data_IF_182943546826
#
_entry.id   IF_182943546826
#
_cell.length_a   1.000
_cell.length_b   1.000
_cell.length_c   1.000
_cell.angle_alpha   90.00
_cell.angle_beta   90.00
_cell.angle_gamma   90.00
#
_symmetry.space_group_name_H-M   'P 1'
#
loop_
_entity.id
_entity.type
_entity.pdbx_description
1 polymer ?
#
# COMPACT_ATOMS: atom_id res chain seq x y z
N UNK A 1 21.13 21.21 -30.06
CA UNK A 1 22.05 20.81 -30.03
C UNK A 1 21.88 19.36 -29.35
N UNK A 2 21.83 17.94 -30.09
CA UNK A 2 22.84 17.37 -30.35
C UNK A 2 22.10 16.49 -31.65
N UNK A 3 22.69 16.22 -32.64
CA UNK A 3 22.49 15.46 -33.99
C UNK A 3 22.76 14.05 -34.22
N UNK A 4 21.69 13.54 -34.37
CA UNK A 4 21.56 12.30 -34.99
C UNK A 4 22.72 11.79 -35.66
N UNK A 5 23.94 10.93 -35.90
CA UNK A 5 24.61 10.39 -36.82
C UNK A 5 24.50 9.30 -37.41
N UNK A 6 23.92 9.18 -38.41
CA UNK A 6 23.90 8.49 -39.35
C UNK A 6 25.37 7.39 -39.42
N UNK A 7 24.62 6.03 -39.73
CA UNK A 7 26.54 5.50 -39.64
C UNK A 7 26.29 4.90 -41.42
N UNK A 8 27.35 5.79 -42.31
CA UNK A 8 26.83 5.52 -43.73
C UNK A 8 28.58 4.14 -43.80
N UNK A 9 28.18 2.93 -44.17
CA UNK A 9 29.14 1.67 -44.36
C UNK A 9 29.94 2.73 -45.80
N UNK A 10 30.92 2.11 -46.25
CA UNK A 10 31.57 2.21 -47.49
C UNK A 10 32.58 1.27 -47.66
N UNK A 11 32.09 0.41 -48.35
CA UNK A 11 33.09 -0.42 -48.93
C UNK A 11 33.73 -0.15 -50.34
N UNK A 12 35.00 -0.48 -49.82
CA UNK A 12 35.77 -0.06 -51.27
C UNK A 12 37.31 -0.99 -51.41
N UNK A 13 36.60 -1.84 -52.57
CA UNK A 13 37.23 -2.66 -52.98
C UNK A 13 38.69 -2.65 -53.67
N UNK A 14 39.94 -2.30 -53.73
CA UNK A 14 40.60 -2.38 -54.39
C UNK A 14 41.87 -3.70 -54.13
N UNK A 15 41.99 -4.50 -55.29
CA UNK A 15 42.50 -5.85 -56.13
C UNK A 15 44.09 -5.42 -56.08
N UNK A 16 44.79 -5.89 -55.60
CA UNK A 16 46.27 -5.94 -56.13
C UNK A 16 47.14 -7.07 -55.58
N UNK A 17 47.70 -8.45 -55.82
CA UNK A 17 48.87 -9.36 -55.39
C UNK A 17 49.99 -9.20 -56.13
N UNK A 18 50.94 -9.27 -55.14
CA UNK A 18 51.66 -10.31 -55.68
C UNK A 18 52.15 -11.37 -54.24
N UNK A 19 51.97 -12.50 -54.24
CA UNK A 19 52.60 -14.16 -54.35
C UNK A 19 53.64 -13.59 -52.87
N UNK A 20 53.20 -13.90 -51.30
CA UNK A 20 53.69 -13.86 -50.43
C UNK A 20 52.81 -13.73 -48.93
N UNK A 21 51.52 -14.75 -49.26
CA UNK A 21 50.29 -14.69 -48.01
C UNK A 21 48.97 -15.10 -48.27
N UNK A 22 49.77 -16.44 -47.35
CA UNK A 22 48.70 -17.44 -47.52
C UNK A 22 48.84 -18.40 -46.23
N UNK A 23 49.54 -17.71 -45.23
CA UNK A 23 49.56 -18.32 -43.92
C UNK A 23 48.75 -16.98 -42.80
N UNK A 24 49.10 -15.79 -43.14
CA UNK A 24 48.52 -15.03 -42.49
C UNK A 24 47.06 -14.28 -42.73
N UNK A 25 46.47 -14.46 -43.84
CA UNK A 25 45.54 -14.52 -44.18
C UNK A 25 44.18 -15.79 -43.59
N UNK A 26 44.73 -16.68 -43.40
CA UNK A 26 44.09 -17.65 -42.88
C UNK A 26 43.96 -17.48 -41.39
N UNK A 27 44.73 -17.14 -40.47
CA UNK A 27 44.56 -16.72 -39.19
C UNK A 27 43.69 -15.56 -38.91
N UNK A 28 44.00 -14.50 -39.82
CA UNK A 28 42.94 -13.58 -39.57
C UNK A 28 41.94 -14.02 -40.23
N UNK A 29 41.06 -14.32 -40.78
CA UNK A 29 40.37 -15.04 -41.42
C UNK A 29 39.34 -16.03 -40.34
N UNK A 30 40.14 -16.76 -39.54
CA UNK A 30 39.97 -17.26 -38.66
C UNK A 30 39.10 -16.46 -37.37
N UNK A 31 40.48 -15.79 -36.72
CA UNK A 31 40.33 -14.47 -36.04
C UNK A 31 38.88 -12.81 -36.20
N UNK A 32 38.82 -12.86 -37.53
CA UNK A 32 37.53 -12.02 -37.99
C UNK A 32 36.36 -12.82 -37.96
N UNK A 33 36.07 -14.25 -38.24
CA UNK A 33 35.18 -15.32 -37.97
C UNK A 33 34.41 -15.22 -36.99
N UNK A 34 35.54 -15.69 -36.14
CA UNK A 34 35.40 -15.50 -34.25
C UNK A 34 34.81 -14.00 -33.87
N UNK A 35 35.23 -13.31 -34.38
CA UNK A 35 34.03 -12.00 -33.80
C UNK A 35 32.97 -11.74 -34.15
N UNK A 36 33.10 -11.95 -35.53
CA UNK A 36 31.71 -11.95 -36.35
C UNK A 36 30.55 -13.49 -35.21
N UNK A 37 30.97 -14.29 -34.92
CA UNK A 37 30.16 -14.94 -33.91
C UNK A 37 30.03 -14.49 -32.76
N UNK A 38 31.24 -13.93 -32.03
CA UNK A 38 30.69 -12.85 -31.14
C UNK A 38 29.88 -11.43 -31.00
N UNK A 39 29.91 -10.94 -31.97
CA UNK A 39 29.15 -9.94 -32.29
C UNK A 39 27.66 -10.50 -32.14
N UNK A 40 27.28 -11.23 -33.43
CA UNK A 40 26.19 -11.88 -33.46
C UNK A 40 25.76 -12.44 -31.79
N UNK A 41 25.89 -13.22 -31.18
CA UNK A 41 25.73 -13.35 -29.97
C UNK A 41 25.53 -12.46 -29.26
N UNK A 42 25.92 -11.04 -29.59
CA UNK A 42 26.01 -10.15 -28.49
C UNK A 42 24.64 -9.20 -29.00
N UNK A 43 24.46 -9.07 -30.15
CA UNK A 43 23.51 -8.67 -30.87
C UNK A 43 22.19 -9.58 -30.34
N UNK A 44 22.08 -11.29 -30.42
CA UNK A 44 21.29 -11.76 -30.05
C UNK A 44 20.93 -11.63 -28.68
N UNK A 45 22.01 -11.20 -27.53
CA UNK A 45 21.71 -11.41 -26.20
C UNK A 45 20.99 -9.89 -26.10
N UNK A 46 21.07 -8.43 -26.55
CA UNK A 46 20.66 -7.81 -26.59
C UNK A 46 19.21 -7.21 -26.92
N UNK A 47 18.94 -7.81 -28.40
CA UNK A 47 17.70 -8.26 -28.62
C UNK A 47 16.74 -8.96 -27.84
N UNK A 48 17.27 -10.07 -26.93
CA UNK A 48 16.46 -10.89 -26.24
C UNK A 48 16.10 -9.82 -24.83
N UNK A 49 17.22 -8.98 -24.67
CA UNK A 49 17.08 -8.04 -23.09
C UNK A 49 16.22 -7.15 -23.55
N UNK A 50 16.07 -6.56 -24.67
CA UNK A 50 14.96 -5.39 -25.08
C UNK A 50 13.57 -6.01 -25.62
N UNK A 51 13.32 -7.24 -25.88
CA UNK A 51 12.24 -7.79 -25.83
C UNK A 51 11.61 -8.27 -24.32
N UNK A 52 12.71 -8.98 -23.32
CA UNK A 52 12.26 -8.84 -21.96
C UNK A 52 12.30 -7.48 -21.25
N UNK A 53 12.86 -6.49 -21.29
CA UNK A 53 12.07 -5.40 -21.43
C UNK A 53 11.35 -4.85 -21.69
N UNK A 54 10.50 -4.94 -23.03
CA UNK A 54 9.41 -4.85 -23.32
C UNK A 54 8.11 -5.44 -22.66
N UNK A 55 8.65 -6.52 -22.33
CA UNK A 55 7.51 -7.34 -21.25
C UNK A 55 7.53 -7.14 -20.22
N UNK A 56 7.84 -6.00 -19.53
CA UNK A 56 7.76 -5.45 -18.11
C UNK A 56 6.14 -5.07 -18.01
N UNK A 57 5.51 -5.16 -17.19
CA UNK A 57 4.43 -4.42 -17.09
C UNK A 57 4.48 -3.38 -16.93
N UNK A 58 3.49 -2.44 -17.49
CA UNK A 58 3.45 -0.51 -17.59
C UNK A 58 4.15 -0.48 -16.68
N UNK A 59 5.08 0.16 -16.32
CA UNK A 59 5.16 0.97 -14.92
C UNK A 59 3.90 1.92 -14.33
N UNK A 60 3.80 2.46 -13.14
CA UNK A 60 2.84 3.08 -12.77
C UNK A 60 2.49 4.50 -13.73
N UNK A 61 3.90 4.97 -13.93
CA UNK A 61 4.23 6.01 -14.94
C UNK A 61 3.28 5.88 -16.55
N UNK A 62 3.13 4.80 -16.89
CA UNK A 62 2.47 4.57 -18.05
C UNK A 62 0.69 5.22 -17.76
N UNK A 63 0.24 5.39 -16.96
CA UNK A 63 -1.14 5.91 -17.00
C UNK A 63 -1.48 6.73 -15.70
N UNK A 64 -1.66 8.10 -15.84
CA UNK A 64 -1.60 9.03 -14.78
C UNK A 64 -3.52 9.53 -15.01
N UNK A 65 -3.97 8.88 -14.34
CA UNK A 65 -3.75 8.23 -13.16
C UNK A 65 -4.08 6.80 -13.62
N UNK A 66 -3.15 6.12 -12.70
CA UNK A 66 -3.46 4.45 -12.81
C UNK A 66 -4.73 4.22 -12.35
N UNK A 67 -5.17 3.12 -12.20
CA UNK A 67 -6.28 2.44 -12.60
C UNK A 67 -6.11 0.84 -12.29
N UNK A 68 -6.62 0.48 -11.18
CA UNK A 68 -6.71 -1.46 -10.39
C UNK A 68 -8.27 -1.44 -10.17
N UNK A 69 -8.69 -2.22 -10.01
CA UNK A 69 -9.85 -3.12 -9.46
C UNK A 69 -9.22 -4.59 -8.85
N UNK A 70 -9.92 -4.50 -7.58
CA UNK A 70 -9.69 -6.20 -6.84
C UNK A 70 -11.23 -6.51 -6.49
N UNK A 71 -11.35 -7.59 -6.93
CA UNK A 71 -11.83 -8.39 -6.58
C UNK A 71 -12.26 -9.37 -5.68
N UNK A 72 -13.02 -9.22 -4.38
CA UNK A 72 -13.06 -10.46 -3.76
C UNK A 72 -14.11 -11.09 -3.15
N UNK A 73 -13.93 -12.10 -3.16
CA UNK A 73 -15.18 -13.03 -2.98
C UNK A 73 -15.12 -14.38 -1.52
N UNK A 74 -16.34 -14.31 -0.89
CA UNK A 74 -16.04 -15.53 0.34
C UNK A 74 -17.12 -16.39 0.16
N UNK A 75 -16.31 -17.68 1.43
CA UNK A 75 -17.13 -18.13 1.60
C UNK A 75 -17.17 -18.56 3.21
N UNK A 76 -18.32 -18.52 3.61
CA UNK A 76 -18.36 -18.40 5.13
C UNK A 76 -19.20 -19.88 5.43
N UNK A 77 -18.56 -20.92 6.21
CA UNK A 77 -19.78 -21.36 7.09
C UNK A 77 -20.15 -21.44 8.36
N UNK A 78 -21.27 -20.81 8.85
CA UNK A 78 -21.17 -20.28 10.34
C UNK A 78 -22.04 -21.57 10.86
N UNK A 79 -21.47 -21.91 12.02
CA UNK A 79 -22.57 -22.70 12.94
C UNK A 79 -23.30 -21.49 13.63
N UNK A 80 -23.19 -20.85 14.35
CA UNK A 80 -24.25 -19.73 14.92
C UNK A 80 -24.56 -18.83 13.99
N UNK A 81 -25.65 -18.00 14.67
CA UNK A 81 -25.78 -17.31 13.50
C UNK A 81 -25.70 -15.94 13.60
N UNK A 82 -25.18 -15.40 12.15
CA UNK A 82 -24.20 -14.24 12.41
C UNK A 82 -25.17 -12.77 12.58
N UNK A 83 -26.54 -12.45 12.67
CA UNK A 83 -27.05 -11.46 12.38
C UNK A 83 -27.10 -11.69 14.54
N UNK A 84 -27.26 -12.62 15.42
CA UNK A 84 -26.67 -12.41 16.52
C UNK A 84 -25.56 -12.34 17.06
N UNK A 85 -24.71 -12.27 16.49
CA UNK A 85 -22.74 -11.92 16.52
C UNK A 85 -22.56 -10.85 17.44
N UNK A 86 -22.12 -10.82 18.49
CA UNK A 86 -21.23 -9.88 19.69
C UNK A 86 -20.54 -10.34 20.03
N UNK A 87 -19.55 -9.24 20.78
CA UNK A 87 -18.15 -9.53 21.09
C UNK A 87 -18.76 -9.08 22.72
N UNK A 88 -18.86 -10.34 23.53
CA UNK A 88 -18.67 -9.91 25.22
C UNK A 88 -17.91 -9.37 25.61
N UNK A 89 -18.13 -8.64 26.79
CA UNK A 89 -16.84 -7.62 27.52
C UNK A 89 -16.77 -6.22 27.13
N UNK A 90 -16.95 -6.21 25.92
CA UNK A 90 -16.53 -4.75 25.17
C UNK A 90 -17.31 -3.94 24.90
N UNK A 91 -17.55 -2.69 24.89
CA UNK A 91 -18.71 -1.44 24.09
C UNK A 91 -18.80 -1.98 22.93
N UNK A 92 -20.20 -2.24 22.41
CA UNK A 92 -20.15 -2.35 20.97
C UNK A 92 -19.63 -1.41 20.05
N UNK A 93 -19.21 -1.41 19.27
CA UNK A 93 -17.98 -0.61 18.71
C UNK A 93 -18.78 0.12 17.39
N UNK A 94 -20.24 -0.91 16.66
CA UNK A 94 -20.74 -0.22 15.58
C UNK A 94 -20.35 -0.18 14.35
N UNK A 95 -19.20 -0.70 14.29
CA UNK A 95 -18.67 -0.60 13.02
C UNK A 95 -18.67 -2.77 12.16
N UNK A 96 -17.91 -2.72 10.89
CA UNK A 96 -18.34 -4.12 10.43
C UNK A 96 -17.24 -5.32 11.43
N UNK A 97 -17.78 -5.62 12.63
CA UNK A 97 -17.15 -6.56 12.96
C UNK A 97 -17.89 -7.82 13.36
N UNK A 98 -18.95 -8.28 12.54
CA UNK A 98 -19.17 -9.37 13.07
C UNK A 98 -18.93 -9.91 11.68
N UNK A 99 -19.08 -11.72 11.35
CA UNK A 99 -19.06 -12.37 10.37
C UNK A 99 -20.00 -11.90 9.40
N UNK A 100 -19.37 -12.02 8.27
CA UNK A 100 -20.23 -12.10 7.31
C UNK A 100 -21.40 -13.09 6.91
N UNK A 101 -21.87 -12.59 5.71
CA UNK A 101 -23.49 -14.06 5.18
C UNK A 101 -22.51 -15.28 5.08
N UNK A 102 -23.75 -16.21 5.59
CA UNK A 102 -23.43 -17.61 5.58
C UNK A 102 -23.59 -17.61 3.47
N UNK A 103 -22.45 -18.53 3.54
CA UNK A 103 -22.72 -19.14 2.02
C UNK A 103 -21.12 -18.29 1.55
N UNK A 104 -22.05 -17.92 -0.25
CA UNK A 104 -21.03 -17.43 -1.58
C UNK A 104 -21.50 -16.14 -0.87
N UNK A 105 -20.48 -14.70 -0.89
CA UNK A 105 -21.10 -13.23 -0.36
C UNK A 105 -19.13 -12.83 -1.38
N UNK A 106 -19.98 -11.55 -1.80
CA UNK A 106 -18.95 -10.58 -2.07
C UNK A 106 -17.92 -10.19 -0.79
N UNK A 107 -16.68 -10.21 -0.74
CA UNK A 107 -16.05 -9.54 -0.20
C UNK A 107 -15.69 -7.59 -0.42
N UNK A 108 -14.94 -7.45 0.38
CA UNK A 108 -14.35 -5.74 0.13
C UNK A 108 -13.77 -6.14 -1.14
N UNK A 109 -14.19 -5.56 -2.03
CA UNK A 109 -13.75 -5.34 -3.51
C UNK A 109 -13.66 -3.74 -3.94
N UNK A 110 -12.60 -3.44 -4.54
CA UNK A 110 -12.24 -2.16 -4.83
C UNK A 110 -12.19 -1.69 -6.10
N UNK A 111 -12.23 -0.23 -6.07
CA UNK A 111 -11.33 0.12 -7.68
C UNK A 111 -10.64 1.62 -6.95
N UNK A 112 -9.54 1.33 -7.31
CA UNK A 112 -8.12 2.38 -6.96
C UNK A 112 -7.89 3.27 -8.06
N UNK A 113 -7.62 4.42 -7.99
CA UNK A 113 -7.11 5.53 -8.78
C UNK A 113 -6.16 6.13 -7.94
N UNK A 114 -4.72 6.25 -8.94
CA UNK A 114 -3.75 6.81 -8.22
C UNK A 114 -3.13 7.78 -9.27
N UNK A 115 -3.03 8.85 -9.12
CA UNK A 115 -2.20 10.25 -10.12
C UNK A 115 -1.37 10.68 -9.50
N UNK A 116 -0.16 11.38 -10.11
CA UNK A 116 1.44 12.03 -9.94
C UNK A 116 -0.05 13.55 -10.09
N UNK A 117 0.08 14.51 -9.50
CA UNK A 117 -0.83 15.65 -9.75
C UNK A 117 0.21 16.91 -10.23
N UNK A 118 1.26 16.01 -9.85
CA UNK A 118 2.30 17.00 -10.31
C UNK A 118 3.80 15.97 -10.12
N UNK A 119 4.95 17.30 -9.67
CA UNK A 119 6.38 16.48 -9.40
C UNK A 119 6.26 16.84 -7.34
N UNK A 120 5.79 17.32 -6.96
CA UNK A 120 5.65 17.32 -5.73
C UNK A 120 4.64 15.91 -4.96
N UNK A 121 3.44 16.50 -5.98
CA UNK A 121 2.22 15.38 -5.03
C UNK A 121 1.70 14.44 -6.08
N UNK A 122 1.36 13.35 -4.88
CA UNK A 122 0.38 12.50 -5.57
C UNK A 122 -1.31 11.91 -4.75
N UNK A 123 -2.17 12.03 -5.82
CA UNK A 123 -3.38 11.47 -5.31
C UNK A 123 -4.03 10.35 -5.79
N UNK A 124 -4.88 9.89 -4.21
CA UNK A 124 -4.93 8.46 -4.52
C UNK A 124 -6.69 8.52 -3.34
N UNK A 125 -7.18 7.49 -4.67
CA UNK A 125 -8.76 7.55 -4.44
C UNK A 125 -9.01 6.18 -4.34
N UNK A 126 -9.39 5.31 -3.51
CA UNK A 126 -9.62 3.76 -2.97
C UNK A 126 -11.36 3.75 -2.89
N UNK A 127 -12.32 3.60 -3.85
CA UNK A 127 -13.49 3.03 -3.57
C UNK A 127 -13.98 1.62 -2.97
N UNK A 128 -14.60 1.29 -2.10
CA UNK A 128 -14.96 -0.08 -2.03
C UNK A 128 -15.68 -0.21 -2.21
N UNK A 129 -16.54 -1.39 -2.49
CA UNK A 129 -18.08 -2.07 -2.95
C UNK A 129 -18.18 -3.08 -2.23
N UNK A 130 -18.64 -2.71 -1.07
CA UNK A 130 -18.89 -4.21 0.19
C UNK A 130 -20.12 -5.33 -0.06
N UNK A 131 -20.17 -5.82 0.68
CA UNK A 131 -20.82 -6.98 0.66
C UNK A 131 -22.03 -6.85 0.29
N UNK A 132 -22.78 -5.42 1.04
CA UNK A 132 -24.35 -5.24 0.67
C UNK A 132 -24.75 -4.28 -0.22
N UNK A 133 -24.01 -4.11 -1.80
CA UNK A 133 -24.32 -3.29 -2.45
C UNK A 133 -24.20 -1.98 -2.13
N UNK A 134 -23.56 -1.61 -1.17
CA UNK A 134 -23.41 -0.44 -0.87
C UNK A 134 -21.84 0.43 -1.50
N UNK A 135 -21.46 1.31 -2.01
CA UNK A 135 -20.30 1.70 -2.20
C UNK A 135 -19.89 2.26 -1.44
N UNK A 136 -18.67 3.00 -1.02
CA UNK A 136 -17.85 3.38 0.12
C UNK A 136 -16.69 4.18 -0.64
N UNK A 137 -15.68 5.55 0.30
CA UNK A 137 -14.43 5.92 0.07
C UNK A 137 -13.60 5.24 1.40
N UNK A 138 -12.96 4.29 1.11
CA UNK A 138 -11.96 3.64 2.08
C UNK A 138 -10.51 5.26 2.37
N UNK A 139 -10.10 5.47 0.99
CA UNK A 139 -9.00 6.42 1.00
C UNK A 139 -9.49 7.25 -0.12
N UNK A 140 -9.05 8.71 0.64
CA UNK A 140 -9.27 9.30 -0.51
C UNK A 140 -8.21 10.77 -0.22
N UNK A 141 -7.05 11.08 -0.60
CA UNK A 141 -6.17 11.84 0.08
C UNK A 141 -5.29 12.42 -1.03
N UNK A 142 -4.43 13.28 -0.76
CA UNK A 142 -2.89 14.21 -1.30
C UNK A 142 -2.24 14.00 -0.68
N UNK A 143 -0.55 13.21 -0.88
CA UNK A 143 0.72 13.35 -0.27
C UNK A 143 1.37 13.72 -0.91
N UNK A 144 2.63 14.18 -0.49
CA UNK A 144 4.10 14.41 -1.01
C UNK A 144 4.93 13.41 -1.44
N UNK A 145 4.98 13.41 -2.38
CA UNK A 145 5.90 12.28 -3.01
C UNK A 145 7.66 12.48 -2.57
N UNK A 146 8.06 13.29 -2.40
CA UNK A 146 9.38 14.06 -1.67
C UNK A 146 9.69 14.93 -1.19
N UNK A 147 9.32 15.23 0.29
CA UNK A 147 9.92 16.38 1.13
C UNK A 147 11.70 15.99 1.33
N UNK A 148 12.33 17.10 1.73
CA UNK A 148 13.63 17.32 1.98
C UNK A 148 13.95 16.42 3.25
N UNK A 149 14.47 15.52 3.43
CA UNK A 149 15.60 14.61 4.64
C UNK A 149 14.60 13.37 5.44
N UNK A 150 13.61 13.02 4.34
CA UNK A 150 12.49 11.81 4.66
C UNK A 150 11.15 11.90 5.35
N UNK A 151 10.96 13.31 5.34
CA UNK A 151 8.99 13.49 5.54
C UNK A 151 8.42 13.12 4.16
N UNK A 152 6.93 12.96 5.17
CA UNK A 152 6.09 12.84 3.71
C UNK A 152 4.78 13.46 4.91
N UNK A 153 3.87 14.51 4.01
CA UNK A 153 2.75 15.02 4.77
C UNK A 153 1.73 14.06 3.82
N UNK A 154 0.53 13.99 4.01
CA UNK A 154 -0.48 12.93 3.95
C UNK A 154 -1.77 14.06 4.20
N UNK A 155 -3.02 14.14 3.52
CA UNK A 155 -3.93 14.73 3.22
C UNK A 155 -5.12 14.55 2.82
N UNK A 156 -6.49 14.46 3.69
CA UNK A 156 -7.60 13.48 3.08
C UNK A 156 -8.24 12.52 4.20
N UNK A 157 -8.83 11.59 3.56
CA UNK A 157 -9.46 10.20 4.08
C UNK A 157 -8.26 9.50 4.10
N UNK A 158 -7.84 8.65 5.11
CA UNK A 158 -6.88 7.34 5.04
C UNK A 158 -7.04 6.60 6.14
N UNK A 159 -6.00 5.09 6.47
CA UNK A 159 -6.14 4.37 7.06
C UNK A 159 -4.89 5.18 8.42
N UNK A 160 -5.11 5.16 9.42
CA UNK A 160 -4.60 5.11 10.32
C UNK A 160 -3.57 4.57 10.68
N UNK A 161 -2.27 4.99 11.10
CA UNK A 161 -0.78 4.00 11.15
C UNK A 161 -1.06 3.52 13.00
N UNK A 162 -2.13 3.42 13.35
CA UNK A 162 -2.06 3.16 14.93
C UNK A 162 -2.21 1.27 14.33
N UNK A 163 -1.38 0.83 14.46
CA UNK A 163 -0.67 -0.64 14.27
C UNK A 163 -0.87 -0.89 13.19
N UNK A 164 0.75 -2.25 12.89
CA UNK A 164 0.48 -2.54 11.28
C UNK A 164 -0.32 -3.02 10.89
N UNK A 165 -1.50 -4.17 11.46
CA UNK A 165 -2.72 -4.64 10.74
C UNK A 165 -3.30 -3.50 9.97
N UNK A 166 -3.80 -2.05 10.67
CA UNK A 166 -4.93 -1.31 10.57
C UNK A 166 -4.66 -0.37 9.06
N UNK A 167 -3.63 -0.52 9.01
CA UNK A 167 -3.21 0.10 7.04
C UNK A 167 -3.58 -0.94 6.07
N UNK A 168 -3.90 -2.11 6.49
CA UNK A 168 -3.43 -3.71 5.07
C UNK A 168 -5.32 -3.38 4.79
N UNK A 169 -5.94 -2.85 4.00
CA UNK A 169 -7.10 -3.19 3.36
C UNK A 169 -7.67 -4.75 3.42
N UNK A 170 -8.92 -5.37 3.55
CA UNK A 170 -9.12 -6.62 3.99
C UNK A 170 -9.21 -7.31 2.64
N UNK A 171 -8.81 -7.27 1.60
CA UNK A 171 -8.50 -8.15 1.01
C UNK A 171 -7.39 -8.49 0.94
N UNK A 172 -6.13 -7.63 1.58
CA UNK A 172 -5.21 -7.82 1.47
C UNK A 172 -4.47 -8.61 2.82
N UNK A 173 -5.58 -8.62 3.62
CA UNK A 173 -5.15 -9.75 5.46
C UNK A 173 -5.31 -11.01 4.78
N UNK A 174 -4.13 -11.71 5.84
CA UNK A 174 -3.94 -13.26 5.75
C UNK A 174 -5.21 -13.81 6.44
N UNK A 175 -6.24 -13.41 6.58
CA UNK A 175 -7.34 -13.53 7.28
C UNK A 175 -8.66 -13.29 6.74
N UNK A 176 -9.50 -13.37 6.58
CA UNK A 176 -11.08 -13.11 6.10
C UNK A 176 -11.15 -12.10 7.27
N UNK A 177 -11.47 -12.13 8.37
CA UNK A 177 -11.62 -11.52 9.61
C UNK A 177 -10.29 -10.56 9.85
N UNK A 178 -10.70 -9.31 10.59
CA UNK A 178 -9.64 -8.79 11.40
C UNK A 178 -9.49 -9.15 12.45
N UNK A 179 -8.16 -9.27 13.09
CA UNK A 179 -7.96 -9.57 14.75
C UNK A 179 -8.46 -8.72 15.70
N UNK A 180 -9.31 -9.70 16.85
CA UNK A 180 -10.12 -9.75 17.61
C UNK A 180 -9.72 -7.98 18.60
N UNK A 181 -8.62 -7.37 18.45
CA UNK A 181 -8.45 -6.09 18.72
C UNK A 181 -8.66 -5.03 18.13
N UNK A 182 -8.87 -5.19 17.02
CA UNK A 182 -8.96 -4.09 16.37
C UNK A 182 -10.33 -4.02 15.48
N UNK A 183 -11.44 -5.02 16.39
CA UNK A 183 -12.77 -5.05 16.18
C UNK A 183 -13.08 -4.16 17.11
N UNK A 184 -12.37 -4.61 18.56
CA UNK A 184 -13.18 -4.06 19.21
C UNK A 184 -12.41 -2.81 20.03
N UNK A 185 -11.28 -2.15 19.43
CA UNK A 185 -10.67 -1.36 20.20
C UNK A 185 -11.00 -0.06 18.81
N UNK A 186 -10.96 -0.09 17.79
CA UNK A 186 -10.97 0.86 16.30
C UNK A 186 -12.65 -0.15 15.49
N UNK A 187 -13.12 -0.48 15.75
CA UNK A 187 -14.32 -0.89 14.99
C UNK A 187 -14.13 -1.23 13.41
N UNK A 188 -12.94 -2.63 13.53
CA UNK A 188 -12.58 -3.11 12.50
C UNK A 188 -11.50 -2.58 11.84
N UNK A 189 -11.71 -1.31 11.69
CA UNK A 189 -10.33 -0.46 11.23
C UNK A 189 -10.78 1.10 10.96
N UNK A 190 -9.64 1.48 11.49
CA UNK A 190 -9.71 3.10 11.85
C UNK A 190 -9.11 4.00 10.54
N UNK A 191 -10.00 3.90 10.00
CA UNK A 191 -9.40 5.62 8.80
C UNK A 191 -9.98 6.95 9.59
N UNK A 192 -9.43 7.74 9.41
CA UNK A 192 -9.20 8.81 9.21
C UNK A 192 -9.76 10.11 8.51
N UNK A 193 -9.81 11.64 8.63
CA UNK A 193 -10.49 12.49 7.57
C UNK A 193 -9.33 13.45 8.78
N UNK A 194 -8.22 13.59 7.98
CA UNK A 194 -7.29 14.60 9.39
C UNK A 194 -5.80 14.73 7.83
N UNK A 195 -4.72 14.72 8.48
CA UNK A 195 -3.68 15.39 8.34
C UNK A 195 -2.78 14.30 8.98
N UNK A 196 -1.52 13.47 8.05
CA UNK A 196 -0.72 13.05 9.28
C UNK A 196 0.91 13.42 8.10
N UNK A 197 1.32 13.61 9.12
CA UNK A 197 3.17 13.91 9.48
C UNK A 197 4.08 12.61 9.65
N UNK A 198 4.81 12.02 8.71
CA UNK A 198 6.01 10.96 8.67
C UNK A 198 7.19 11.69 8.30
N UNK A 199 7.95 11.09 9.33
CA UNK A 199 9.23 11.02 8.85
C UNK A 199 10.10 9.81 8.63
N UNK A 200 11.17 9.29 7.88
CA UNK A 200 11.67 8.14 8.01
C UNK A 200 13.17 8.60 8.04
N UNK A 201 13.86 7.91 8.85
CA UNK A 201 15.25 8.43 9.15
C UNK A 201 15.81 7.51 8.09
N UNK A 202 17.12 8.12 7.29
CA UNK A 202 18.31 7.92 6.41
C UNK A 202 19.13 7.16 7.15
N UNK A 203 18.97 6.04 8.02
CA UNK A 203 19.22 4.63 8.25
C UNK A 203 19.79 3.32 7.66
N UNK A 204 20.84 2.62 7.84
CA UNK A 204 19.86 1.29 6.98
C UNK A 204 19.23 0.36 7.71
N UNK A 205 19.18 0.57 9.14
CA UNK A 205 17.46 0.25 9.83
C UNK A 205 16.65 0.77 9.56
N UNK A 206 15.36 0.35 9.16
CA UNK A 206 14.14 1.19 9.02
C UNK A 206 13.45 1.29 10.54
N UNK A 207 13.48 3.01 10.48
CA UNK A 207 13.00 3.68 11.31
C UNK A 207 11.71 5.23 10.88
N UNK A 208 10.58 4.99 11.64
CA UNK A 208 9.60 6.00 11.17
C UNK A 208 9.23 6.42 12.48
N UNK A 209 8.96 7.61 12.50
CA UNK A 209 7.97 8.57 13.67
C UNK A 209 6.67 8.94 13.15
N UNK A 210 5.27 9.48 12.99
CA UNK A 210 4.42 9.94 12.88
C UNK A 210 3.64 9.93 14.15
N UNK A 211 2.95 11.58 13.06
CA UNK A 211 1.73 11.87 13.91
C UNK A 211 0.53 12.30 13.02
N UNK A 212 -0.60 11.95 13.39
CA UNK A 212 -1.99 12.01 12.65
C UNK A 212 -3.08 12.99 13.43
N UNK A 213 -3.60 13.70 12.77
CA UNK A 213 -4.44 14.27 13.88
C UNK A 213 -5.76 14.14 12.66
N UNK A 214 -6.90 13.69 13.04
CA UNK A 214 -8.38 13.63 12.36
C UNK A 214 -9.47 13.86 13.14
N UNK A 215 -10.47 14.30 12.48
CA UNK A 215 -11.57 14.85 13.09
C UNK A 215 -12.42 13.03 13.82
N UNK A 216 -11.93 12.24 13.90
CA UNK A 216 -12.58 11.22 14.85
C UNK A 216 -14.06 10.75 14.15
N UNK A 217 -13.76 10.68 12.58
CA UNK A 217 -14.97 10.00 11.97
C UNK A 217 -15.78 8.54 12.69
N UNK A 218 -15.53 7.44 13.12
CA UNK A 218 -15.57 6.37 12.96
C UNK A 218 -15.24 5.81 14.79
N UNK A 219 -15.38 4.57 15.50
CA UNK A 219 -14.73 4.18 16.84
C UNK A 219 -13.77 4.24 16.58
N UNK A 220 -13.17 4.39 18.12
CA UNK A 220 -13.41 5.00 18.99
C UNK A 220 -14.00 6.39 18.58
N UNK A 221 -13.50 7.27 18.26
CA UNK A 221 -13.90 8.70 18.14
C UNK A 221 -15.28 9.16 17.68
N UNK A 222 -16.21 8.58 17.41
CA UNK A 222 -17.28 8.92 16.41
C UNK A 222 -17.86 9.56 17.29
N UNK A 223 -18.92 10.64 17.19
CA UNK A 223 -19.82 11.15 17.16
C UNK A 223 -21.38 10.82 17.94
N UNK A 224 -22.13 11.19 18.73
CA UNK A 224 -23.38 10.70 18.66
C UNK A 224 -24.09 11.29 17.95
N UNK A 225 -25.72 11.09 17.86
CA UNK A 225 -26.86 11.11 16.65
C UNK A 225 -26.89 12.79 16.40
N UNK A 226 -26.17 13.58 17.55
CA UNK A 226 -26.38 15.45 17.43
C UNK A 226 -25.18 15.44 16.18
N UNK A 227 -24.14 15.10 15.63
CA UNK A 227 -23.47 14.72 15.21
C UNK A 227 -22.29 14.97 15.94
N UNK A 228 -20.97 15.26 15.39
CA UNK A 228 -20.09 15.67 15.75
C UNK A 228 -19.81 17.06 16.58
N UNK A 229 -18.83 17.54 16.95
CA UNK A 229 -18.92 19.27 17.47
C UNK A 229 -19.00 20.11 16.09
N UNK A 230 -20.20 21.09 16.44
CA UNK A 230 -20.27 22.17 15.42
C UNK A 230 -19.34 23.48 15.71
N UNK A 231 -17.64 22.36 15.60
CA UNK A 231 -16.53 24.00 15.73
C UNK A 231 -15.70 23.15 15.33
N UNK A 232 -14.43 23.53 14.91
CA UNK A 232 -13.39 23.29 13.90
C UNK A 232 -12.65 22.89 15.01
N UNK A 233 -11.89 21.54 15.11
CA UNK A 233 -11.10 21.11 15.92
C UNK A 233 -10.68 19.29 15.60
N UNK A 234 -9.37 18.89 16.27
CA UNK A 234 -9.37 17.25 16.42
C UNK A 234 -9.75 17.06 17.48
N UNK A 235 -9.79 15.79 17.07
CA UNK A 235 -11.01 14.78 18.44
C UNK A 235 -10.34 13.26 18.09
N UNK A 236 -9.66 13.10 16.90
CA UNK A 236 -8.39 12.06 16.89
C UNK A 236 -6.96 12.58 16.80
N UNK A 237 -6.36 11.73 17.55
CA UNK A 237 -4.87 11.81 17.53
C UNK A 237 -3.76 11.00 17.61
N UNK A 238 -3.70 10.05 16.87
CA UNK A 238 -2.02 9.20 17.06
C UNK A 238 -0.63 9.87 16.77
N UNK A 239 -0.09 9.13 17.83
CA UNK A 239 1.53 8.73 17.38
C UNK A 239 2.01 7.55 16.88
N UNK A 240 2.89 7.30 16.28
CA UNK A 240 3.50 5.90 16.05
C UNK A 240 4.91 6.07 15.97
N UNK A 241 5.72 5.31 16.15
CA UNK A 241 6.82 5.04 15.35
C UNK A 241 6.82 3.38 15.29
N UNK A 242 7.78 2.83 14.21
CA UNK A 242 8.27 1.84 13.89
C UNK A 242 9.56 1.47 13.77
N UNK A 243 10.32 0.25 14.30
CA UNK A 243 11.64 0.03 13.61
C UNK A 243 11.42 -1.12 13.41
N UNK A 244 12.66 -1.60 12.10
CA UNK A 244 12.44 -2.78 11.68
C UNK A 244 13.64 -3.05 10.74
N UNK A 245 14.27 -4.10 9.92
CA UNK A 245 14.73 -4.84 9.34
C UNK A 245 15.18 -5.85 9.03
N UNK A 246 16.28 -6.44 8.29
CA UNK A 246 16.48 -7.39 7.83
C UNK A 246 17.56 -8.40 8.69
N UNK A 247 16.80 -10.29 8.64
CA UNK A 247 17.66 -11.24 9.75
C UNK A 247 18.39 -12.07 8.38
N UNK A 248 19.78 -11.72 7.68
CA UNK A 248 20.02 -12.51 6.79
C UNK A 248 19.20 -12.21 5.62
N UNK A 249 19.09 -12.83 4.63
CA UNK A 249 18.84 -12.84 3.05
C UNK A 249 17.67 -12.56 3.17
N UNK A 250 16.48 -13.96 3.94
CA UNK A 250 15.27 -14.32 3.90
C UNK A 250 14.29 -14.35 4.95
N UNK A 251 14.97 -13.37 5.29
CA UNK A 251 13.74 -12.80 7.10
C UNK A 251 13.43 -11.31 7.10
N UNK A 252 12.39 -10.73 7.22
CA UNK A 252 12.40 -9.13 7.55
C UNK A 252 11.51 -9.04 9.11
N UNK A 253 11.86 -8.52 9.07
CA UNK A 253 11.19 -7.87 10.93
C UNK A 253 10.83 -6.77 10.95
N UNK A 254 9.44 -6.28 11.90
CA UNK A 254 9.26 -5.07 12.29
C UNK A 254 8.43 -4.66 13.52
N UNK A 255 8.77 -3.94 14.34
CA UNK A 255 7.58 -4.00 15.62
C UNK A 255 7.73 -2.37 15.51
N UNK A 256 6.53 -2.02 16.48
CA UNK A 256 5.41 -1.12 16.19
C UNK A 256 5.16 -0.72 17.41
N UNK A 257 4.76 0.72 17.97
CA UNK A 257 4.26 1.60 19.55
C UNK A 257 3.39 2.90 18.60
N UNK A 258 2.03 2.53 18.76
CA UNK A 258 1.42 3.52 18.92
C UNK A 258 0.43 4.13 20.05
N UNK A 259 0.26 5.42 20.00
CA UNK A 259 -0.53 5.93 20.90
C UNK A 259 -1.79 6.77 20.05
N UNK A 260 -2.82 6.45 20.39
CA UNK A 260 -4.62 7.12 19.72
C UNK A 260 -4.83 7.76 20.94
N UNK A 261 -5.67 8.64 21.05
CA UNK A 261 -6.13 9.54 21.63
C UNK A 261 -7.27 9.90 21.02
N UNK A 262 -8.44 9.66 21.02
CA UNK A 262 -9.70 10.55 20.90
C UNK A 262 -10.58 11.21 22.11
N UNK A 263 -11.39 11.74 21.46
CA UNK A 263 -12.58 12.59 22.54
C UNK A 263 -13.86 12.06 22.07
N UNK A 264 -14.23 11.22 21.68
CA UNK A 264 -15.76 11.37 21.81
C UNK A 264 -16.97 12.17 22.05
N UNK A 265 -17.87 12.52 21.61
CA UNK A 265 -18.92 13.13 22.49
C UNK A 265 -20.52 12.29 22.33
N UNK A 266 -21.28 11.99 23.06
CA UNK A 266 -22.15 11.62 23.20
C UNK A 266 -22.47 10.10 21.94
N UNK A 267 -21.16 9.34 21.86
CA UNK A 267 -21.37 8.47 21.26
C UNK A 267 -22.25 7.14 22.11
N UNK A 268 -23.04 7.18 20.85
CA UNK A 268 -24.51 5.84 21.55
C UNK A 268 -24.03 4.53 21.74
N UNK A 269 -24.52 3.92 22.15
CA UNK A 269 -24.34 2.53 21.96
C UNK A 269 -25.31 1.68 22.23
N UNK A 270 -26.09 0.44 22.34
CA UNK A 270 -26.98 0.11 22.80
C UNK A 270 -26.42 -1.44 23.21
N UNK A 271 -26.76 -1.62 25.23
CA UNK A 271 -26.18 -2.35 25.57
C UNK A 271 -27.34 -4.04 25.40
N UNK A 272 -26.61 -5.16 26.00
CA UNK A 272 -27.13 -6.62 26.15
C UNK A 272 -29.08 -6.32 26.57
N UNK A 273 -28.90 -5.60 27.24
CA UNK A 273 -30.09 -5.25 28.17
C UNK A 273 -31.46 -4.21 27.33
N UNK A 274 -31.30 -3.78 26.10
CA UNK A 274 -31.45 -2.76 25.23
C UNK A 274 -31.88 -1.74 25.85
N UNK A 275 -30.81 -1.21 26.29
CA UNK A 275 -30.54 0.26 27.05
C UNK A 275 -29.67 0.83 26.15
N UNK A 276 -30.12 2.14 25.41
CA UNK A 276 -29.47 3.32 25.31
C UNK A 276 -28.17 4.19 25.74
N UNK A 277 -27.07 3.58 25.75
CA UNK A 277 -25.39 4.49 26.96
C UNK A 277 -25.25 5.55 25.46
N UNK A 278 -24.84 6.34 26.53
CA UNK A 278 -23.93 7.05 25.97
C UNK A 278 -22.71 7.40 26.32
N UNK A 279 -21.45 7.99 25.63
CA UNK A 279 -20.02 8.31 26.12
C UNK A 279 -19.40 9.62 25.09
N UNK A 280 -19.19 10.48 26.38
CA UNK A 280 -18.55 11.54 26.29
C UNK A 280 -17.40 11.62 27.79
N UNK A 281 -16.07 12.07 26.60
CA UNK A 281 -14.72 11.93 27.82
C UNK A 281 -13.53 11.96 26.80
N UNK A 282 -12.69 11.72 27.20
CA UNK A 282 -11.39 10.94 26.21
C UNK A 282 -11.17 9.52 26.43
N UNK A 283 -10.84 9.09 25.18
CA UNK A 283 -10.53 6.96 25.07
C UNK A 283 -9.29 7.66 24.43
N UNK A 284 -7.79 6.27 25.07
CA UNK A 284 -6.59 6.14 24.82
C UNK A 284 -6.23 5.38 25.03
N UNK A 285 -5.50 4.58 23.73
CA UNK A 285 -5.10 2.88 23.23
C UNK A 285 -3.81 3.31 23.22
N UNK A 286 -2.75 2.57 23.89
CA UNK A 286 -1.60 1.98 23.62
C UNK A 286 -1.64 0.69 22.77
N UNK A 287 -1.31 0.55 21.20
CA UNK A 287 -0.94 -0.41 20.67
C UNK A 287 0.51 -0.82 20.82
N UNK A 288 0.68 -2.45 20.59
CA UNK A 288 2.24 -2.97 20.16
C UNK A 288 1.35 -3.83 19.46
N UNK A 289 2.66 -3.59 18.43
CA UNK A 289 2.94 -4.52 17.24
C UNK A 289 3.99 -5.09 16.41
N UNK A 290 3.81 -6.22 15.82
CA UNK A 290 5.58 -6.60 15.19
C UNK A 290 5.09 -7.85 14.45
N UNK A 291 5.57 -8.04 13.45
CA UNK A 291 5.52 -8.63 11.77
C UNK A 291 6.81 -9.36 12.16
N UNK A 292 6.82 -10.66 11.38
CA UNK A 292 7.96 -11.16 10.89
C UNK A 292 7.23 -12.10 9.53
N UNK A 293 8.42 -11.79 8.41
CA UNK A 293 8.08 -12.35 7.50
C UNK A 293 9.28 -12.90 6.67
N UNK A 294 9.07 -14.52 6.31
CA UNK A 294 9.79 -15.01 5.91
C UNK A 294 9.55 -15.51 4.49
N UNK A 295 10.57 -15.33 3.55
CA UNK A 295 11.05 -16.31 2.27
C UNK A 295 12.03 -16.97 2.07
N UNK A 296 12.05 -17.97 1.72
CA UNK A 296 13.15 -18.80 1.79
C UNK A 296 13.62 -19.09 0.40
#
# INVERSE_FOLDING_TARGET
MHRKATMALAVAAALGLPHAATAQTQDELKTLREQVRQLDRRVTDAEQAVIQASSRPASESAMNPAVSVILNGIYSNLSQDPNTFRINGFVPTLGDVGPGVRGLSLGESELALAANIDHHFRGTLIASISSEDSIGVEEGYIQTLSLSYGFTIKAGRFFSAVGYQNQIHAHAWDFTDAPLANKVFLGNQLNEDGIQLKWVAPTDLYFDVGVELGRGRQFPAAAGPAGPRNKNGVSSGNVFTHVGGDLGTGTAWQTGISYLSTSPQDRTFDDPAGTTNSFTGQSRLWVLDGILKWAP
#
